data_IF_091014165734
#
_entry.id   IF_091014165734
#
_cell.length_a   1.000
_cell.length_b   1.000
_cell.length_c   1.000
_cell.angle_alpha   90.00
_cell.angle_beta   90.00
_cell.angle_gamma   90.00
#
_symmetry.space_group_name_H-M   'P 1'
#
loop_
_entity.id
_entity.type
_entity.pdbx_description
1 polymer ?
#
# COMPACT_ATOMS: atom_id res chain seq x y z
N UNK A 1 13.10 -0.58 12.73
CA UNK A 1 13.83 -1.86 12.20
C UNK A 1 13.17 -3.02 13.34
N UNK A 2 12.72 -2.89 14.41
CA UNK A 2 12.90 -3.69 15.05
C UNK A 2 11.57 -4.57 15.10
N UNK A 3 10.49 -3.91 14.37
CA UNK A 3 8.94 -4.79 13.86
C UNK A 3 9.87 -5.78 12.68
N UNK A 4 10.48 -5.31 12.08
CA UNK A 4 10.84 -6.71 10.89
C UNK A 4 11.54 -7.61 11.81
N UNK A 5 12.81 -6.70 12.72
CA UNK A 5 13.23 -8.32 12.99
C UNK A 5 12.06 -8.95 14.26
N UNK A 6 10.93 -8.68 14.76
CA UNK A 6 9.98 -9.30 15.35
C UNK A 6 8.89 -9.64 14.26
N UNK A 7 8.61 -9.36 13.04
CA UNK A 7 7.70 -10.44 12.42
C UNK A 7 8.20 -10.28 10.91
N UNK A 8 9.48 -10.81 10.85
CA UNK A 8 10.05 -11.38 9.88
C UNK A 8 10.90 -12.64 9.83
N UNK A 9 10.16 -14.09 9.90
CA UNK A 9 10.72 -14.77 9.75
C UNK A 9 11.69 -15.48 8.95
N UNK A 10 11.22 -15.30 7.94
CA UNK A 10 11.39 -15.87 6.12
C UNK A 10 12.75 -15.26 5.76
N UNK A 11 13.71 -16.25 5.87
CA UNK A 11 15.32 -15.81 4.72
C UNK A 11 14.53 -15.53 3.32
N UNK A 12 15.28 -14.38 2.76
CA UNK A 12 14.57 -13.36 1.65
C UNK A 12 13.67 -13.10 1.62
N UNK A 13 13.19 -13.05 2.90
CA UNK A 13 11.76 -11.74 2.22
C UNK A 13 12.24 -10.25 2.30
N UNK A 14 10.67 -9.86 1.67
CA UNK A 14 10.47 -8.55 0.96
C UNK A 14 9.58 -7.32 1.68
N UNK A 15 10.20 -6.26 2.07
CA UNK A 15 9.43 -5.38 2.88
C UNK A 15 9.15 -4.28 1.77
N UNK A 16 7.88 -4.26 1.78
CA UNK A 16 7.04 -2.98 1.12
C UNK A 16 7.69 -1.76 2.23
N UNK A 17 7.79 -0.21 1.39
CA UNK A 17 7.53 0.68 2.11
C UNK A 17 7.09 1.63 1.37
N UNK A 18 6.85 3.30 1.50
CA UNK A 18 6.68 3.92 1.16
C UNK A 18 7.87 4.98 0.74
N UNK A 19 7.51 6.11 0.00
CA UNK A 19 9.00 6.86 -0.45
C UNK A 19 9.63 7.75 0.36
N UNK A 20 9.00 7.37 1.93
CA UNK A 20 9.58 8.45 3.21
C UNK A 20 10.69 7.42 3.35
N UNK A 21 10.51 5.89 3.67
CA UNK A 21 11.18 4.97 3.97
C UNK A 21 12.93 4.70 2.99
N UNK A 22 12.70 5.36 1.64
CA UNK A 22 13.98 6.19 0.88
C UNK A 22 15.19 6.66 1.72
N UNK A 23 15.93 5.88 3.06
CA UNK A 23 16.76 6.57 3.03
C UNK A 23 17.69 5.73 3.38
N UNK A 24 19.14 6.12 3.74
CA UNK A 24 19.88 5.15 3.83
C UNK A 24 20.46 4.30 4.72
N UNK A 25 19.69 4.93 6.32
CA UNK A 25 19.58 4.01 7.35
C UNK A 25 18.33 3.18 7.05
N UNK A 26 17.33 3.11 6.69
CA UNK A 26 16.33 2.37 6.48
C UNK A 26 17.05 0.66 5.65
N UNK A 27 17.52 1.63 4.55
CA UNK A 27 18.04 0.70 3.06
C UNK A 27 18.97 -0.42 3.78
N UNK A 28 20.03 0.57 4.41
CA UNK A 28 21.02 -0.65 4.98
C UNK A 28 20.60 -1.15 6.43
N UNK A 29 19.91 -0.83 7.14
CA UNK A 29 19.06 -1.60 8.19
C UNK A 29 18.62 -2.97 7.40
N UNK A 30 17.55 -2.81 6.41
CA UNK A 30 16.75 -4.18 6.05
C UNK A 30 17.97 -5.08 5.24
N UNK A 31 18.38 -4.09 4.70
CA UNK A 31 19.86 -5.35 3.97
C UNK A 31 20.48 -6.04 5.13
N UNK A 32 20.98 -5.32 6.57
CA UNK A 32 21.76 -5.88 7.16
C UNK A 32 21.12 -7.39 7.84
N UNK A 33 19.78 -7.11 7.99
CA UNK A 33 18.37 -8.10 8.31
C UNK A 33 18.19 -8.91 7.59
N UNK A 34 19.20 -9.32 5.85
CA UNK A 34 18.94 -9.55 5.09
C UNK A 34 17.38 -10.27 4.23
N UNK A 35 16.19 -8.73 4.77
CA UNK A 35 14.98 -7.94 3.82
C UNK A 35 15.73 -7.55 2.61
N UNK A 36 15.00 -7.92 1.87
CA UNK A 36 14.88 -7.11 0.36
C UNK A 36 14.24 -5.71 1.03
N UNK A 37 14.56 -4.73 0.31
CA UNK A 37 13.65 -3.41 0.60
C UNK A 37 12.96 -3.42 -0.93
N UNK A 38 11.46 -2.84 -0.53
CA UNK A 38 11.06 -3.04 -2.12
C UNK A 38 10.37 -1.58 -1.45
N UNK A 39 11.38 -0.62 -1.69
CA UNK A 39 10.87 0.51 -1.33
C UNK A 39 10.52 1.72 -2.60
N UNK A 40 9.27 2.53 -2.18
CA UNK A 40 9.55 3.62 -3.73
C UNK A 40 10.80 3.94 -3.45
N UNK A 41 11.23 5.03 -4.68
CA UNK A 41 12.36 4.81 -4.58
C UNK A 41 12.19 6.60 -5.16
N UNK A 42 12.94 7.78 -4.54
CA UNK A 42 12.87 8.83 -4.99
C UNK A 42 13.46 9.24 -6.25
N UNK A 43 12.91 10.42 -6.32
CA UNK A 43 14.03 10.86 -8.05
C UNK A 43 15.58 10.76 -7.99
N UNK A 44 15.78 11.75 -6.74
CA UNK A 44 16.95 12.11 -6.98
C UNK A 44 17.54 11.89 -5.05
N UNK A 45 18.69 10.98 -5.10
CA UNK A 45 19.44 11.02 -3.68
C UNK A 45 18.75 9.59 -3.59
N UNK A 46 18.04 8.70 -4.26
CA UNK A 46 17.63 7.26 -3.81
C UNK A 46 18.35 6.35 -3.13
N UNK A 47 18.25 5.91 -1.72
CA UNK A 47 19.08 4.57 -1.43
C UNK A 47 18.94 3.69 -1.75
N UNK A 48 17.45 2.81 -2.62
CA UNK A 48 17.54 2.56 -3.62
C UNK A 48 18.24 2.27 -4.66
N UNK A 49 18.82 0.95 -4.90
CA UNK A 49 19.46 1.15 -6.32
C UNK A 49 19.09 0.61 -7.56
N UNK A 50 19.68 0.36 -8.65
CA UNK A 50 19.26 -0.09 -9.72
C UNK A 50 18.73 -1.78 -9.54
N UNK A 51 19.21 -2.93 -8.74
CA UNK A 51 18.95 -3.69 -8.65
C UNK A 51 17.56 -3.83 -8.10
N UNK A 52 17.18 -3.14 -7.30
CA UNK A 52 15.42 -3.38 -6.99
C UNK A 52 14.45 -2.55 -8.17
N UNK A 53 14.98 -1.21 -8.52
CA UNK A 53 14.12 -0.95 -9.53
C UNK A 53 13.80 -1.24 -10.88
N UNK A 54 14.70 -1.97 -11.65
CA UNK A 54 14.91 -2.51 -13.06
C UNK A 54 13.77 -3.56 -13.02
N UNK A 55 13.14 -4.12 -11.92
CA UNK A 55 12.00 -5.01 -12.89
C UNK A 55 10.62 -4.58 -13.16
N UNK A 56 10.43 -5.15 -14.15
CA UNK A 56 8.61 -4.47 -14.43
C UNK A 56 7.65 -4.64 -13.35
N UNK A 57 8.24 -5.54 -12.28
CA UNK A 57 7.74 -6.02 -11.31
C UNK A 57 7.49 -5.07 -10.23
N UNK A 58 8.47 -4.34 -10.37
CA UNK A 58 8.39 -3.24 -9.46
C UNK A 58 7.88 -2.01 -9.45
N UNK A 59 7.74 -2.09 -10.49
CA UNK A 59 6.75 -0.46 -11.45
C UNK A 59 5.48 -1.11 -10.98
N UNK A 60 5.08 -1.94 -11.29
CA UNK A 60 3.55 -2.47 -11.28
C UNK A 60 2.84 -3.04 -10.26
N UNK A 61 3.86 -3.01 -8.77
CA UNK A 61 3.59 -3.21 -7.18
C UNK A 61 3.44 -2.03 -6.98
N UNK A 62 4.15 -0.75 -7.46
CA UNK A 62 4.11 0.32 -6.77
C UNK A 62 2.49 1.17 -7.75
N UNK A 63 2.35 0.59 -8.86
CA UNK A 63 0.94 0.96 -8.99
C UNK A 63 -0.26 0.32 -8.28
N UNK A 64 -0.14 -1.13 -8.24
CA UNK A 64 -1.15 -1.62 -7.49
C UNK A 64 -1.16 -0.95 -5.85
N UNK A 65 -0.47 -0.55 -5.62
CA UNK A 65 -0.25 -0.13 -3.72
C UNK A 65 -1.04 1.48 -4.03
N UNK A 66 -0.81 2.05 -4.77
CA UNK A 66 -1.17 3.32 -4.94
C UNK A 66 -2.84 3.01 -5.24
N UNK A 67 -3.77 2.17 -6.12
CA UNK A 67 -4.98 1.76 -6.34
C UNK A 67 -5.51 1.07 -4.92
N UNK A 68 -4.82 0.56 -4.36
CA UNK A 68 -5.30 0.17 -3.30
C UNK A 68 -5.31 1.30 -2.18
N UNK A 69 -4.09 1.75 -1.73
CA UNK A 69 -4.58 3.13 -1.07
C UNK A 69 -5.67 4.30 -1.14
N UNK A 70 -6.02 4.07 -2.72
CA UNK A 70 -7.01 5.15 -3.06
C UNK A 70 -8.32 4.65 -2.47
N UNK A 71 -8.32 2.98 -2.66
CA UNK A 71 -9.59 2.91 -2.13
C UNK A 71 -9.71 3.02 -1.06
N UNK A 72 -8.86 2.07 -0.06
CA UNK A 72 -8.83 2.85 1.21
C UNK A 72 -8.98 4.16 2.04
N UNK A 73 -8.48 5.18 1.13
CA UNK A 73 -9.29 6.44 1.17
C UNK A 73 -10.28 6.63 1.23
N UNK A 74 -11.07 6.29 -0.03
CA UNK A 74 -12.57 6.08 -0.60
C UNK A 74 -13.19 5.76 0.89
N UNK A 75 -12.96 4.25 1.39
CA UNK A 75 -13.50 3.81 2.52
C UNK A 75 -13.22 4.77 3.57
N UNK A 76 -12.48 5.11 4.09
CA UNK A 76 -12.55 6.02 5.25
C UNK A 76 -13.62 7.32 5.09
N UNK A 77 -13.48 8.30 3.90
CA UNK A 77 -14.40 9.38 3.69
C UNK A 77 -15.22 9.43 3.54
N UNK A 78 -15.82 8.17 2.40
CA UNK A 78 -16.80 7.68 1.67
C UNK A 78 -17.64 6.62 2.55
N UNK A 79 -17.15 6.04 2.66
CA UNK A 79 -17.37 4.32 3.35
C UNK A 79 -17.35 4.40 4.96
N UNK A 80 -17.32 6.01 5.65
CA UNK A 80 -17.33 6.12 6.94
C UNK A 80 -16.68 5.54 8.06
N UNK A 81 -15.71 4.50 7.36
CA UNK A 81 -14.40 4.24 8.55
C UNK A 81 -13.76 4.71 9.35
N UNK A 82 -13.39 5.89 9.07
CA UNK A 82 -12.96 6.98 9.50
C UNK A 82 -13.60 7.22 10.83
N UNK A 83 -14.82 7.08 10.96
CA UNK A 83 -15.20 7.29 12.27
C UNK A 83 -16.48 6.22 12.29
N UNK A 84 -16.22 4.63 12.34
CA UNK A 84 -17.58 4.33 12.55
C UNK A 84 -18.41 4.13 13.80
N UNK A 85 -19.51 3.73 14.00
CA UNK A 85 -19.76 3.52 15.16
C UNK A 85 -20.18 2.16 15.46
N UNK A 86 -19.78 1.23 14.77
CA UNK A 86 -19.49 -0.05 15.05
C UNK A 86 -18.68 -0.68 15.90
N UNK A 87 -19.06 -1.92 17.11
CA UNK A 87 -17.77 -2.15 18.52
C UNK A 87 -18.19 -3.88 17.75
N UNK A 88 -16.24 -4.25 17.46
CA UNK A 88 -16.34 -5.90 17.46
C UNK A 88 -15.60 -6.30 16.13
N UNK A 89 -15.22 -6.73 15.74
CA UNK A 89 -14.46 -7.52 14.32
C UNK A 89 -15.43 -7.77 13.32
N UNK A 90 -16.60 -8.47 13.68
CA UNK A 90 -17.16 -9.23 12.50
C UNK A 90 -18.29 -7.89 12.04
N UNK A 91 -18.39 -6.73 13.09
CA UNK A 91 -19.22 -5.76 12.51
C UNK A 91 -18.23 -4.80 11.77
N UNK A 92 -17.26 -5.08 11.48
CA UNK A 92 -16.40 -4.01 11.37
C UNK A 92 -16.20 -4.70 9.85
N UNK A 93 -15.61 -5.88 9.83
CA UNK A 93 -15.58 -6.56 8.85
C UNK A 93 -16.63 -6.56 7.44
N UNK A 94 -17.84 -6.88 8.17
CA UNK A 94 -19.35 -6.42 7.49
C UNK A 94 -19.11 -5.35 6.81
N UNK A 95 -19.34 -3.87 7.78
CA UNK A 95 -19.32 -2.77 7.13
C UNK A 95 -18.01 -2.70 5.90
N UNK A 96 -16.78 -2.81 5.80
CA UNK A 96 -15.45 -2.93 5.09
C UNK A 96 -15.92 -3.74 3.76
N UNK A 97 -16.65 -5.14 4.02
CA UNK A 97 -16.77 -6.28 2.56
C UNK A 97 -17.38 -5.10 1.95
N UNK A 98 -18.74 -4.79 2.71
CA UNK A 98 -20.19 -3.97 1.87
C UNK A 98 -19.33 -2.52 1.46
N UNK A 99 -18.12 -1.52 1.80
CA UNK A 99 -17.80 -0.50 1.43
C UNK A 99 -16.81 -0.87 0.24
N UNK A 100 -16.16 -2.04 0.26
CA UNK A 100 -15.04 -2.64 -0.83
C UNK A 100 -15.89 -3.02 -1.94
N UNK A 101 -17.10 -3.52 -2.15
CA UNK A 101 -18.19 -3.67 -2.81
C UNK A 101 -18.71 -3.02 -3.18
N UNK A 102 -19.14 -2.22 -3.09
CA UNK A 102 -19.62 -0.66 -3.81
C UNK A 102 -18.51 0.38 -3.89
N UNK A 103 -17.11 0.41 -3.31
CA UNK A 103 -16.18 0.89 -3.97
C UNK A 103 -15.64 0.34 -5.73
N UNK A 104 -15.76 -0.95 -5.84
CA UNK A 104 -15.61 -1.42 -7.01
C UNK A 104 -16.44 -1.42 -8.15
N UNK A 105 -18.21 -0.82 -7.46
CA UNK A 105 -19.01 -0.42 -8.40
C UNK A 105 -18.53 0.62 -9.16
N UNK A 106 -18.02 1.60 -8.41
CA UNK A 106 -17.89 3.06 -8.25
C UNK A 106 -16.56 3.49 -9.41
N UNK A 107 -15.39 2.05 -9.06
CA UNK A 107 -14.53 1.60 -10.14
C UNK A 107 -14.75 1.54 -11.58
N UNK A 108 -15.77 0.52 -11.58
CA UNK A 108 -16.48 0.18 -13.23
C UNK A 108 -17.17 1.33 -13.58
N UNK A 109 -17.90 2.21 -12.61
CA UNK A 109 -18.11 3.15 -13.53
C UNK A 109 -17.59 4.10 -14.57
N UNK A 110 -16.28 4.22 -13.73
CA UNK A 110 -15.17 5.38 -14.26
C UNK A 110 -14.53 4.43 -15.45
N UNK A 111 -14.39 2.94 -15.49
CA UNK A 111 -13.93 2.08 -16.25
C UNK A 111 -14.83 2.42 -17.74
N UNK A 112 -15.91 2.23 -17.31
CA UNK A 112 -17.18 2.95 -18.34
C UNK A 112 -17.46 4.19 -19.16
N UNK A 113 -16.82 4.97 -18.30
CA UNK A 113 -16.73 6.45 -18.36
C UNK A 113 -17.94 6.93 -18.65
N UNK A 114 -18.81 6.23 -17.81
CA UNK A 114 -20.33 7.00 -17.46
C UNK A 114 -20.16 7.38 -16.47
N UNK A 115 -19.48 7.55 -15.30
CA UNK A 115 -19.62 8.06 -13.90
C UNK A 115 -17.91 8.94 -13.59
N UNK A 116 -17.52 9.99 -13.35
CA UNK A 116 -16.30 10.29 -12.86
C UNK A 116 -15.95 10.22 -11.59
N UNK A 117 -15.30 9.36 -10.84
CA UNK A 117 -15.06 8.92 -9.60
C UNK A 117 -13.97 9.89 -9.21
N UNK A 118 -13.16 11.17 -10.02
CA UNK A 118 -12.14 12.57 -9.52
C UNK A 118 -13.05 13.40 -8.29
N UNK A 119 -14.05 12.83 -8.21
CA UNK A 119 -14.48 13.59 -6.59
C UNK A 119 -14.74 12.80 -5.32
N UNK A 120 -13.52 12.47 -4.68
CA UNK A 120 -13.45 12.37 -3.32
C UNK A 120 -12.08 12.50 -3.16
#
# INVERSE_FOLDING_TARGET
LEMLQRSVMKKGATVGADKGYDSKAFVKGCRRLRITPHVASKAKGSAIDGRTTRHEGYRTSLKVRKRIEEAFGWLKTVGGLAKTKLIGHAKLAGQALLCFATYNLVRMGSLGGWWDAHHA
#
